data_IF_410399896498
#
_entry.id   IF_410399896498
#
_cell.length_a   1.000
_cell.length_b   1.000
_cell.length_c   1.000
_cell.angle_alpha   90.00
_cell.angle_beta   90.00
_cell.angle_gamma   90.00
#
_symmetry.space_group_name_H-M   'P 1'
#
loop_
_entity.id
_entity.type
_entity.pdbx_description
1 polymer ?
#
# COMPACT_ATOMS: atom_id res chain seq x y z
N UNK A 1 0.25 -1.77 -11.12
CA UNK A 1 -0.35 -1.41 -9.81
C UNK A 1 -2.00 -1.94 -10.04
N UNK A 2 -2.32 -2.77 -8.70
CA UNK A 2 -3.68 -3.29 -8.34
C UNK A 2 -4.76 -2.59 -7.44
N UNK A 3 -5.47 -2.13 -7.53
CA UNK A 3 -6.60 -1.40 -6.60
C UNK A 3 -7.34 -2.73 -5.80
N UNK A 4 -7.21 -3.11 -5.03
CA UNK A 4 -8.06 -4.70 -4.40
C UNK A 4 -9.30 -4.12 -4.30
N UNK A 5 -10.36 -3.17 -3.87
CA UNK A 5 -11.44 -3.02 -4.31
C UNK A 5 -11.88 -3.48 -5.61
N UNK A 6 -11.69 -3.19 -6.62
CA UNK A 6 -11.89 -3.20 -7.71
C UNK A 6 -11.84 -4.78 -8.30
N UNK A 7 -11.22 -5.64 -7.82
CA UNK A 7 -11.23 -6.85 -7.75
C UNK A 7 -12.41 -7.65 -7.90
N UNK A 8 -13.30 -7.14 -7.04
CA UNK A 8 -14.80 -7.84 -6.74
C UNK A 8 -15.66 -7.13 -6.83
N UNK A 9 -15.68 -5.61 -7.12
CA UNK A 9 -16.31 -4.53 -7.23
C UNK A 9 -17.94 -4.59 -7.90
N UNK A 10 -18.99 -5.80 -7.46
CA UNK A 10 -20.03 -6.05 -8.18
C UNK A 10 -21.65 -5.92 -7.36
N UNK A 11 -22.35 -5.47 -7.58
CA UNK A 11 -24.00 -5.75 -6.99
C UNK A 11 -24.36 -6.82 -7.27
N UNK A 12 -25.19 -7.50 -6.29
CA UNK A 12 -24.80 -7.53 -5.05
C UNK A 12 -23.31 -8.06 -4.71
N UNK A 13 -22.90 -7.49 -3.35
CA UNK A 13 -21.43 -7.64 -3.12
C UNK A 13 -20.87 -8.90 -3.23
N UNK A 14 -19.88 -9.50 -4.10
CA UNK A 14 -19.65 -10.93 -4.16
C UNK A 14 -19.00 -11.35 -2.54
N UNK A 15 -18.27 -10.21 -2.33
CA UNK A 15 -17.79 -11.64 -1.02
C UNK A 15 -18.66 -11.32 0.55
N UNK A 16 -19.62 -11.05 0.37
CA UNK A 16 -20.98 -10.79 1.04
C UNK A 16 -22.01 -12.13 1.20
N UNK A 17 -21.89 -11.86 -0.48
CA UNK A 17 -23.53 -12.93 -0.71
C UNK A 17 -22.48 -14.45 -1.53
N UNK A 18 -21.53 -14.61 -1.45
CA UNK A 18 -20.62 -15.50 -2.60
C UNK A 18 -19.78 -15.79 -1.60
N UNK A 19 -18.62 -15.26 -0.70
CA UNK A 19 -17.87 -15.50 -0.13
C UNK A 19 -16.85 -16.85 -0.51
N UNK A 20 -17.49 -17.94 -0.82
CA UNK A 20 -16.80 -19.14 -1.37
C UNK A 20 -15.98 -18.73 -2.29
N UNK A 21 -16.49 -17.90 -3.46
CA UNK A 21 -16.21 -17.98 -4.52
C UNK A 21 -14.49 -17.29 -4.92
N UNK A 22 -14.28 -16.30 -3.63
CA UNK A 22 -13.08 -16.02 -3.82
C UNK A 22 -12.30 -15.18 -5.01
N UNK A 23 -13.78 -14.26 -5.36
CA UNK A 23 -13.67 -13.41 -6.71
C UNK A 23 -12.48 -12.64 -6.56
N UNK A 24 -12.08 -11.76 -5.63
CA UNK A 24 -10.43 -11.26 -5.61
C UNK A 24 -9.71 -12.08 -5.51
N UNK A 25 -9.16 -12.62 -5.12
CA UNK A 25 -8.03 -13.36 -5.39
C UNK A 25 -7.92 -14.41 -6.47
N UNK A 26 -9.14 -14.81 -7.13
CA UNK A 26 -9.15 -15.47 -8.77
C UNK A 26 -8.92 -14.25 -9.72
N UNK A 27 -8.96 -13.34 -9.69
CA UNK A 27 -8.90 -12.04 -10.46
C UNK A 27 -7.64 -11.15 -10.48
N UNK A 28 -7.22 -11.46 -9.13
CA UNK A 28 -5.83 -11.05 -8.49
C UNK A 28 -4.93 -12.33 -9.57
N UNK A 29 -5.21 -13.31 -9.31
CA UNK A 29 -4.52 -14.34 -10.05
C UNK A 29 -4.15 -14.21 -11.60
N UNK A 30 -5.43 -13.90 -11.90
CA UNK A 30 -5.83 -13.89 -13.55
C UNK A 30 -5.27 -12.75 -14.08
N UNK A 31 -5.41 -11.48 -13.06
CA UNK A 31 -4.11 -9.99 -13.54
C UNK A 31 -2.96 -10.57 -13.45
N UNK A 32 -2.51 -10.82 -12.67
CA UNK A 32 -1.31 -11.49 -12.00
C UNK A 32 -0.75 -12.22 -13.26
N UNK A 33 -0.85 -13.37 -13.61
CA UNK A 33 -0.64 -13.94 -14.49
C UNK A 33 -0.38 -13.79 -16.01
N UNK A 34 -1.78 -12.69 -16.39
CA UNK A 34 -1.19 -11.71 -17.74
C UNK A 34 -0.15 -10.86 -17.26
N UNK A 35 0.04 -10.59 -16.37
CA UNK A 35 1.23 -9.06 -16.36
C UNK A 35 2.32 -9.56 -16.40
N UNK A 36 3.03 -11.14 -15.85
CA UNK A 36 3.77 -11.80 -15.74
C UNK A 36 3.80 -11.98 -17.48
N UNK A 37 3.54 -12.54 -18.25
CA UNK A 37 3.06 -13.08 -19.62
C UNK A 37 3.79 -11.67 -20.30
N UNK A 38 3.41 -10.35 -19.72
CA UNK A 38 4.11 -9.40 -20.90
C UNK A 38 5.83 -8.86 -19.65
N UNK A 39 5.75 -10.06 -19.19
CA UNK A 39 7.21 -9.46 -18.46
C UNK A 39 7.82 -8.53 -17.29
N UNK A 40 6.17 -8.38 -16.55
CA UNK A 40 6.20 -7.24 -15.29
C UNK A 40 6.82 -8.61 -14.42
N UNK A 41 7.55 -8.06 -13.28
CA UNK A 41 8.10 -9.22 -12.11
C UNK A 41 7.73 -7.96 -10.82
N UNK A 42 7.11 -7.04 -10.91
CA UNK A 42 6.68 -6.42 -9.33
C UNK A 42 5.24 -5.87 -9.70
N UNK A 43 4.76 -6.26 -8.63
CA UNK A 43 3.51 -5.43 -8.25
C UNK A 43 3.69 -4.24 -6.84
N UNK A 44 2.87 -3.66 -7.51
CA UNK A 44 2.18 -2.99 -6.00
C UNK A 44 0.39 -3.16 -5.76
N UNK A 45 0.21 -3.51 -4.83
CA UNK A 45 -1.19 -3.86 -4.46
C UNK A 45 -1.42 -2.80 -3.45
N UNK A 46 -2.76 -2.34 -3.40
CA UNK A 46 -3.32 -0.95 -2.16
C UNK A 46 -5.21 -2.07 -2.19
N UNK A 47 -5.03 -1.53 -1.34
CA UNK A 47 -6.62 -1.97 -0.34
C UNK A 47 -6.26 -1.79 1.13
N UNK A 48 -7.15 -0.83 1.96
CA UNK A 48 -7.17 -0.83 3.02
C UNK A 48 -7.06 -2.03 4.61
N UNK A 49 -7.31 -3.32 4.04
CA UNK A 49 -7.31 -4.55 4.77
C UNK A 49 -6.10 -5.46 4.05
N UNK A 50 -5.58 -5.44 3.32
CA UNK A 50 -4.18 -5.78 2.69
C UNK A 50 -3.44 -6.61 3.58
N UNK A 51 -3.00 -5.69 4.26
CA UNK A 51 -1.96 -6.36 5.22
C UNK A 51 -2.21 -7.41 6.24
N UNK A 52 -3.75 -7.75 6.14
CA UNK A 52 -3.97 -8.70 6.82
C UNK A 52 -4.38 -9.85 5.94
N UNK A 53 -4.50 -9.80 5.54
CA UNK A 53 -4.67 -10.45 4.02
C UNK A 53 -3.37 -11.14 3.34
N UNK A 54 -2.10 -10.25 3.20
CA UNK A 54 -1.11 -10.96 2.89
C UNK A 54 -0.64 -12.34 2.31
N UNK A 55 -1.13 -13.82 3.18
CA UNK A 55 -0.65 -14.81 3.04
C UNK A 55 -1.86 -14.98 1.83
N UNK A 56 -2.92 -14.71 2.22
CA UNK A 56 -4.06 -15.21 1.06
C UNK A 56 -3.53 -14.68 -0.11
N UNK A 57 -2.77 -13.67 -0.43
CA UNK A 57 -3.13 -12.33 -1.26
C UNK A 57 -1.73 -13.32 -2.27
N UNK A 58 -0.20 -13.54 -1.55
CA UNK A 58 0.58 -14.17 -2.09
C UNK A 58 0.19 -15.33 -2.29
N UNK A 59 -0.79 -16.20 -2.17
CA UNK A 59 -1.12 -17.47 -2.46
C UNK A 59 -1.79 -17.87 -3.37
N UNK A 60 -2.57 -16.57 -3.67
CA UNK A 60 -3.70 -16.26 -5.04
C UNK A 60 -2.66 -15.83 -6.27
N UNK A 61 -1.73 -15.04 -5.87
CA UNK A 61 -0.42 -14.42 -7.18
C UNK A 61 0.28 -16.07 -7.21
N UNK A 62 0.31 -17.06 -6.41
CA UNK A 62 1.16 -18.11 -6.84
C UNK A 62 2.56 -17.51 -7.76
N UNK A 63 3.53 -18.53 -7.27
CA UNK A 63 5.48 -18.29 -7.88
C UNK A 63 5.63 -17.65 -6.29
N UNK A 64 5.45 -17.92 -5.26
CA UNK A 64 5.76 -17.73 -4.04
C UNK A 64 6.44 -15.88 -4.10
N UNK A 65 5.71 -15.17 -4.08
CA UNK A 65 6.25 -13.76 -4.12
C UNK A 65 7.16 -13.08 -3.23
N UNK A 66 8.16 -12.80 -3.16
CA UNK A 66 8.89 -12.12 -1.97
C UNK A 66 7.73 -10.59 -1.62
N UNK A 67 7.01 -10.54 -0.85
CA UNK A 67 6.21 -9.92 -0.12
C UNK A 67 6.76 -9.06 1.13
N UNK A 68 6.24 -7.53 1.08
CA UNK A 68 6.93 -6.35 1.43
C UNK A 68 5.18 -5.79 1.93
N UNK A 69 4.84 -6.17 3.13
CA UNK A 69 3.72 -5.68 3.44
C UNK A 69 3.72 -4.47 4.28
N UNK A 70 3.32 -3.31 3.82
CA UNK A 70 3.42 -1.80 4.34
C UNK A 70 1.81 -1.68 5.20
N UNK A 71 2.09 -1.15 6.36
CA UNK A 71 0.80 -0.11 7.00
C UNK A 71 1.32 1.24 7.00
N UNK A 72 0.55 2.26 6.13
CA UNK A 72 0.32 3.35 5.91
C UNK A 72 -0.35 3.92 7.36
N UNK A 73 0.21 4.55 8.17
CA UNK A 73 -0.48 5.02 8.79
C UNK A 73 -0.55 6.78 9.04
N UNK A 74 -1.35 7.87 9.03
CA UNK A 74 -1.70 9.35 9.26
C UNK A 74 -2.56 9.29 10.16
N UNK A 75 -2.24 10.59 11.42
CA UNK A 75 -2.59 10.87 12.60
C UNK A 75 -4.34 11.33 12.27
N UNK A 76 -4.92 11.26 13.23
CA UNK A 76 -6.27 11.55 12.60
C UNK A 76 -6.97 13.41 12.13
N UNK A 77 -5.61 14.12 12.29
CA UNK A 77 -5.88 15.58 11.88
C UNK A 77 -5.08 15.79 10.44
N UNK A 78 -3.92 14.87 9.86
CA UNK A 78 -3.33 14.56 9.06
C UNK A 78 -4.57 13.94 7.86
N UNK A 79 -5.03 12.87 8.72
CA UNK A 79 -6.63 12.08 7.71
C UNK A 79 -7.02 12.90 7.42
N UNK A 80 -8.38 14.04 8.36
CA UNK A 80 -9.31 14.56 8.19
C UNK A 80 -8.87 16.04 7.25
N UNK A 81 -8.00 16.23 7.43
CA UNK A 81 -7.42 17.17 6.63
C UNK A 81 -7.00 16.73 5.08
N UNK A 82 -6.27 15.43 4.62
CA UNK A 82 -6.64 15.03 3.17
C UNK A 82 -8.20 14.54 2.90
N UNK A 83 -8.90 14.03 3.56
CA UNK A 83 -10.14 13.51 3.24
C UNK A 83 -11.24 15.00 3.34
N UNK A 84 -11.23 15.85 3.77
CA UNK A 84 -11.58 17.29 3.71
C UNK A 84 -11.65 17.73 2.02
N UNK A 85 -9.97 17.63 1.55
CA UNK A 85 -9.75 18.37 0.19
C UNK A 85 -10.34 17.86 -0.90
N UNK A 86 -10.19 15.77 -0.18
CA UNK A 86 -10.99 15.40 -1.25
C UNK A 86 -12.49 15.48 -1.54
N UNK A 87 -13.11 15.79 -0.18
CA UNK A 87 -14.55 15.35 -0.27
C UNK A 87 -14.91 16.85 -0.88
N UNK A 88 -14.49 18.30 -0.61
CA UNK A 88 -15.05 19.57 -0.60
C UNK A 88 -15.87 19.86 0.58
N UNK A 89 -15.58 19.41 1.30
CA UNK A 89 -16.56 20.29 2.67
C UNK A 89 -16.22 19.11 3.97
N UNK A 90 -17.09 19.24 5.15
CA UNK A 90 -17.01 18.40 6.30
C UNK A 90 -17.38 16.96 6.18
N UNK A 91 -16.57 16.21 6.67
CA UNK A 91 -16.92 14.98 6.61
C UNK A 91 -18.18 14.25 7.81
N UNK A 92 -18.91 13.35 7.04
CA UNK A 92 -20.10 12.92 8.07
C UNK A 92 -19.10 12.40 9.27
N UNK A 93 -19.28 12.71 10.60
CA UNK A 93 -18.51 12.06 11.63
C UNK A 93 -18.50 10.82 11.47
N UNK A 94 -19.67 9.74 11.05
CA UNK A 94 -20.27 8.28 10.71
C UNK A 94 -18.53 8.02 10.44
N UNK A 95 -18.13 8.48 9.36
CA UNK A 95 -17.30 8.25 8.25
C UNK A 95 -15.51 8.21 8.72
N UNK A 96 -15.55 9.20 9.97
CA UNK A 96 -14.21 9.49 10.74
C UNK A 96 -14.41 8.60 11.47
N UNK A 97 -15.46 8.27 11.98
CA UNK A 97 -15.16 7.01 13.22
C UNK A 97 -15.05 5.77 12.27
N UNK A 98 -15.72 5.07 11.45
CA UNK A 98 -15.43 3.95 10.67
C UNK A 98 -13.57 4.12 10.57
N UNK A 99 -13.27 4.97 9.71
CA UNK A 99 -12.04 5.60 9.41
C UNK A 99 -11.04 4.97 10.60
N UNK A 100 -11.49 5.54 11.52
CA UNK A 100 -10.91 5.66 13.24
C UNK A 100 -10.46 4.24 13.72
N UNK A 101 -12.21 3.55 13.66
CA UNK A 101 -12.04 1.82 14.28
C UNK A 101 -11.07 1.09 13.10
N UNK A 102 -11.10 1.01 11.57
CA UNK A 102 -10.31 0.48 10.85
C UNK A 102 -9.08 0.56 10.96
N UNK A 103 -8.52 1.88 11.23
CA UNK A 103 -7.06 2.00 11.57
C UNK A 103 -6.88 1.22 13.43
N UNK A 104 -7.61 1.69 14.10
CA UNK A 104 -7.15 0.98 15.18
C UNK A 104 -6.96 -0.93 15.57
N UNK A 105 -8.00 -1.40 14.24
CA UNK A 105 -8.04 -2.60 13.82
C UNK A 105 -7.05 -3.23 13.31
N UNK A 106 -6.42 -2.06 12.58
CA UNK A 106 -4.89 -2.50 11.40
C UNK A 106 -3.72 -2.48 12.66
N UNK A 107 -4.06 -1.56 13.29
CA UNK A 107 -2.45 -1.11 14.46
C UNK A 107 -2.50 -2.43 15.11
N UNK A 108 -3.38 -2.86 15.92
CA UNK A 108 -3.80 -4.04 16.50
C UNK A 108 -3.58 -5.61 15.89
N UNK A 109 -4.15 -5.76 14.73
CA UNK A 109 -4.32 -7.20 13.96
C UNK A 109 -2.90 -7.19 13.03
N UNK A 110 -2.13 -6.11 12.53
CA UNK A 110 -1.03 -6.27 11.88
C UNK A 110 -0.44 -7.07 12.33
N UNK A 111 0.31 -8.03 12.04
CA UNK A 111 1.69 -8.89 12.71
C UNK A 111 2.51 -8.11 12.50
N UNK A 112 3.62 -8.56 12.96
CA UNK A 112 4.90 -7.98 13.19
C UNK A 112 5.86 -7.70 12.43
N UNK A 113 5.32 -8.30 11.35
CA UNK A 113 6.05 -8.57 10.15
C UNK A 113 6.26 -7.24 8.97
N UNK A 114 4.72 -6.87 9.71
CA UNK A 114 4.35 -5.45 8.73
C UNK A 114 5.19 -4.09 8.91
N UNK A 115 5.69 -4.08 8.25
CA UNK A 115 6.45 -2.23 8.34
C UNK A 115 5.34 -1.20 8.32
N UNK A 116 5.55 -0.70 9.25
CA UNK A 116 4.59 0.81 9.79
C UNK A 116 5.21 1.81 9.48
N UNK A 117 4.60 2.99 8.75
CA UNK A 117 5.38 3.86 8.09
C UNK A 117 4.09 5.15 8.51
N UNK A 118 4.78 5.50 9.12
CA UNK A 118 3.76 7.58 9.65
C UNK A 118 4.24 8.43 8.67
N UNK A 119 2.91 8.94 7.87
CA UNK A 119 3.11 9.68 6.79
C UNK A 119 2.45 11.16 7.20
N UNK A 120 2.39 11.64 8.40
CA UNK A 120 1.60 13.08 8.78
C UNK A 120 2.46 13.97 8.25
N UNK A 121 3.87 13.98 8.24
CA UNK A 121 5.04 15.29 7.60
C UNK A 121 5.53 14.85 5.91
N UNK A 122 4.77 13.39 5.92
CA UNK A 122 5.17 13.30 4.05
C UNK A 122 4.60 13.55 3.27
N UNK A 123 5.11 14.05 1.81
CA UNK A 123 4.50 14.10 0.57
C UNK A 123 4.35 12.49 0.05
N UNK A 124 3.23 12.49 -1.15
CA UNK A 124 3.35 11.06 -1.52
C UNK A 124 4.84 10.61 -2.35
N UNK A 125 5.74 11.35 -2.56
CA UNK A 125 6.95 11.35 -3.19
C UNK A 125 7.37 10.56 -2.20
N UNK A 126 7.77 11.30 -1.04
CA UNK A 126 8.54 10.70 0.05
C UNK A 126 7.96 9.57 0.76
N UNK A 127 6.96 9.10 0.53
CA UNK A 127 6.31 7.95 1.02
C UNK A 127 6.74 6.92 0.02
N UNK A 128 6.49 7.21 -1.62
CA UNK A 128 7.08 6.51 -2.75
C UNK A 128 8.26 6.00 -2.80
N UNK A 129 9.09 7.17 -2.44
CA UNK A 129 10.44 6.70 -2.37
C UNK A 129 10.96 6.33 -0.81
N UNK A 130 10.43 6.20 -0.06
CA UNK A 130 10.92 5.00 1.11
C UNK A 130 10.46 3.79 0.85
N UNK A 131 9.08 3.48 0.69
CA UNK A 131 8.86 2.45 -0.47
C UNK A 131 9.81 1.59 -1.13
N UNK A 132 10.32 2.41 -2.54
CA UNK A 132 10.84 1.93 -3.48
C UNK A 132 12.05 1.67 -2.55
N UNK A 133 12.78 2.21 -1.46
CA UNK A 133 14.34 2.01 -0.92
C UNK A 133 13.60 0.42 0.05
N UNK A 134 12.66 0.11 0.95
CA UNK A 134 12.31 -0.53 1.60
C UNK A 134 11.95 -1.80 0.97
N UNK A 135 11.24 -1.97 -0.65
CA UNK A 135 11.52 -3.06 -1.50
C UNK A 135 12.43 -3.41 -1.80
N UNK A 136 13.78 -2.66 -1.63
CA UNK A 136 15.24 -2.62 -2.44
C UNK A 136 14.72 -2.17 -4.08
N UNK A 137 13.64 -1.85 -4.85
CA UNK A 137 13.53 -1.38 -5.86
C UNK A 137 14.58 -0.28 -6.32
N UNK A 138 15.21 0.45 -5.19
CA UNK A 138 15.86 2.15 -5.53
C UNK A 138 16.98 1.90 -4.34
N UNK A 139 17.92 1.70 -4.89
CA UNK A 139 19.11 1.92 -3.79
C UNK A 139 18.92 3.09 -3.09
N UNK A 140 19.62 3.49 -1.52
CA UNK A 140 19.54 4.43 -0.39
C UNK A 140 20.73 5.12 -1.46
N UNK A 141 20.66 6.74 -1.46
CA UNK A 141 21.81 7.41 -2.30
C UNK A 141 22.74 7.32 -1.36
N UNK A 142 23.87 7.15 -1.68
CA UNK A 142 24.85 7.51 -0.60
C UNK A 142 25.16 8.55 -0.72
N UNK A 143 25.18 9.57 0.28
CA UNK A 143 25.79 10.82 0.15
C UNK A 143 27.08 11.22 -0.54
N UNK A 144 26.77 11.97 -1.52
CA UNK A 144 28.12 12.49 -2.22
C UNK A 144 28.49 13.32 -1.18
N UNK A 145 29.58 12.77 -0.47
CA UNK A 145 30.96 13.51 0.18
C UNK A 145 31.12 14.61 -0.60
N UNK A 146 30.92 16.19 -0.36
CA UNK A 146 31.85 16.88 -1.03
C UNK A 146 33.09 17.01 -1.11
N UNK A 147 33.61 16.56 -2.35
CA UNK A 147 35.21 16.81 -2.39
C UNK A 147 35.42 18.16 -2.67
N UNK A 148 36.21 18.59 -1.64
CA UNK A 148 37.20 19.73 -1.63
C UNK A 148 37.63 20.04 -2.77
N UNK A 149 37.43 21.37 -3.33
CA UNK A 149 37.77 22.26 -4.76
C UNK A 149 38.95 22.79 -4.24
N UNK A 150 40.01 21.86 -3.78
CA UNK A 150 41.54 22.88 -3.22
C UNK A 150 42.37 21.78 -3.48
N UNK A 151 43.05 22.03 -4.62
CA UNK A 151 44.26 21.09 -5.15
C UNK A 151 43.82 21.43 -6.58
N UNK A 152 44.13 22.71 -7.12
CA UNK A 152 44.22 22.61 -8.87
C UNK A 152 45.05 24.20 -8.95
N UNK A 153 46.40 25.10 -8.24
CA UNK A 153 46.54 25.75 -8.99
C UNK A 153 48.67 25.90 -8.48
N UNK A 154 48.97 25.29 -9.81
CA UNK A 154 50.63 25.62 -9.45
C UNK A 154 50.85 25.96 -11.07
#
# INVERSE_FOLDING_TARGET
>A
MIEGDALDLAHPAPHVEHPEAHLAERNLATMWSRYRELGHHRLIFTNTVAVLEQNALARAMGDDPVVTAVLLRAGDEATAGRLRRRSGGRLPEAQMAHSARTAGRLDTAARDDVTRVDTDDLTPEDVARRLAVLTGWLLPQQGVDDADPSTADG
#
